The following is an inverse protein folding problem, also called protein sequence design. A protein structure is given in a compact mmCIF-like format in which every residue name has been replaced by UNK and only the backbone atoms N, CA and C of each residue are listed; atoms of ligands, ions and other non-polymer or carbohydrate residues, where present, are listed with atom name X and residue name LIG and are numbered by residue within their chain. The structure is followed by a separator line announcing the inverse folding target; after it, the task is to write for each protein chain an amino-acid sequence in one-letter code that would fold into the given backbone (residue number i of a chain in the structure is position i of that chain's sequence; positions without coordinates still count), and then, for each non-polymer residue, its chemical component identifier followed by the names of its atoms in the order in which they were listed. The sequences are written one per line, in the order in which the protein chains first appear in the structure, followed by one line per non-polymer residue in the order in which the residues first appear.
data_IF_386250826790
#
_entry.id   IF_386250826790
#
_cell.length_a   1.000
_cell.length_b   1.000
_cell.length_c   1.000
_cell.angle_alpha   90.00
_cell.angle_beta   90.00
_cell.angle_gamma   90.00
#
_symmetry.space_group_name_H-M   'P 1'
#
loop_
_entity.id
_entity.type
_entity.pdbx_description
1 polymer ?
#
# COMPACT_ATOMS: atom_id res chain seq x y z
N UNK A 1 -14.61 13.24 17.30
CA UNK A 1 -14.56 12.26 16.31
C UNK A 1 -14.75 12.49 14.89
N UNK A 2 -13.84 13.61 14.32
CA UNK A 2 -14.35 13.96 13.08
C UNK A 2 -14.01 12.97 11.74
N UNK A 3 -14.84 12.21 11.18
CA UNK A 3 -14.43 11.61 10.03
C UNK A 3 -13.97 12.56 8.60
N UNK A 4 -12.51 12.28 8.39
CA UNK A 4 -12.16 13.40 7.37
C UNK A 4 -11.56 12.23 6.57
N UNK A 5 -11.89 12.62 4.99
CA UNK A 5 -11.89 11.47 4.03
C UNK A 5 -10.07 11.04 3.82
N UNK A 6 -9.70 9.94 3.62
CA UNK A 6 -8.23 10.15 3.14
C UNK A 6 -7.10 10.46 4.91
N UNK A 7 -7.50 10.59 5.63
CA UNK A 7 -7.07 10.89 6.91
C UNK A 7 -7.01 9.55 8.07
N UNK A 8 -6.09 9.67 8.89
CA UNK A 8 -6.51 8.61 10.35
C UNK A 8 -5.40 7.78 10.18
N UNK A 9 -4.90 7.41 11.31
CA UNK A 9 -4.38 6.06 11.54
C UNK A 9 -4.74 4.86 10.77
N UNK A 10 -4.21 3.90 10.32
CA UNK A 10 -4.69 2.91 9.81
C UNK A 10 -4.54 1.81 11.05
N UNK A 11 -5.65 1.29 11.29
CA UNK A 11 -5.93 -0.07 11.88
C UNK A 11 -5.40 -1.21 11.66
N UNK A 12 -4.83 -1.91 12.80
CA UNK A 12 -4.24 -3.44 12.41
C UNK A 12 -5.05 -4.50 11.10
N UNK A 13 -6.36 -4.27 11.27
CA UNK A 13 -7.43 -5.19 10.19
C UNK A 13 -7.01 -4.48 8.85
N UNK A 14 -6.66 -3.09 8.70
CA UNK A 14 -5.89 -2.57 7.17
C UNK A 14 -5.05 -3.13 6.57
N UNK A 15 -4.21 -2.81 7.76
CA UNK A 15 -2.83 -3.42 7.56
C UNK A 15 -2.77 -4.85 6.77
N UNK A 16 -3.35 -5.77 7.77
CA UNK A 16 -3.26 -6.99 7.48
C UNK A 16 -4.07 -7.54 6.13
N UNK A 17 -5.33 -6.84 5.88
CA UNK A 17 -5.90 -6.59 4.55
C UNK A 17 -4.73 -6.27 3.33
N UNK A 18 -4.00 -5.41 3.72
CA UNK A 18 -2.85 -4.67 2.72
C UNK A 18 -1.90 -5.53 2.39
N UNK A 19 -1.14 -6.36 3.51
CA UNK A 19 -0.44 -7.36 3.71
C UNK A 19 -1.09 -8.94 2.55
N UNK A 20 -2.46 -9.30 2.56
CA UNK A 20 -2.56 -10.04 2.14
C UNK A 20 -3.15 -10.20 0.52
N UNK A 21 -3.31 -9.26 0.35
CA UNK A 21 -3.58 -8.27 -1.14
C UNK A 21 -2.20 -8.44 -1.73
N UNK A 22 -1.62 -7.69 -1.21
CA UNK A 22 0.20 -7.97 -2.00
C UNK A 22 0.64 -8.97 -2.04
N UNK A 23 0.44 -9.81 -1.17
CA UNK A 23 1.08 -11.28 -1.10
C UNK A 23 0.21 -12.25 -2.41
N UNK A 24 -1.13 -12.15 -2.37
CA UNK A 24 -1.86 -12.34 -3.80
C UNK A 24 -1.22 -12.38 -4.72
N UNK A 25 -0.93 -10.60 -4.94
CA UNK A 25 -0.73 -10.41 -6.81
C UNK A 25 0.39 -10.74 -6.87
N UNK A 26 1.32 -10.43 -5.86
CA UNK A 26 3.13 -10.43 -6.37
C UNK A 26 3.46 -12.17 -6.46
N UNK A 27 2.03 -13.01 -5.63
CA UNK A 27 2.39 -14.51 -6.31
C UNK A 27 1.95 -14.76 -7.14
N UNK A 28 0.68 -14.41 -8.02
CA UNK A 28 0.16 -14.84 -9.37
C UNK A 28 1.28 -13.95 -10.50
N UNK A 29 1.78 -12.90 -10.14
CA UNK A 29 2.34 -12.30 -11.19
C UNK A 29 4.12 -13.30 -11.39
N UNK A 30 4.83 -13.81 -10.38
CA UNK A 30 5.49 -14.23 -10.26
C UNK A 30 5.39 -16.00 -11.27
N UNK A 31 4.48 -16.34 -10.87
CA UNK A 31 3.58 -17.40 -11.01
C UNK A 31 3.02 -17.48 -12.89
N UNK A 32 2.59 -16.25 -13.06
CA UNK A 32 2.57 -16.13 -14.63
C UNK A 32 3.65 -15.86 -15.27
N UNK A 33 4.26 -14.68 -14.45
CA UNK A 33 5.99 -14.53 -15.79
C UNK A 33 6.73 -16.12 -15.73
N UNK A 34 7.06 -16.59 -14.59
CA UNK A 34 7.36 -18.14 -14.57
C UNK A 34 7.24 -19.27 -15.96
N UNK A 35 5.41 -19.50 -15.55
CA UNK A 35 4.89 -20.17 -17.01
C UNK A 35 5.17 -19.88 -18.16
N UNK A 36 5.02 -18.49 -18.65
CA UNK A 36 4.98 -17.96 -19.61
C UNK A 36 6.58 -18.14 -20.36
N UNK A 37 7.46 -18.30 -19.59
CA UNK A 37 8.93 -17.99 -19.65
C UNK A 37 9.96 -19.79 -19.47
N UNK A 38 9.33 -20.63 -19.42
CA UNK A 38 10.04 -21.85 -19.19
C UNK A 38 10.41 -21.97 -20.20
N UNK A 39 11.75 -22.77 -20.47
CA UNK A 39 12.51 -22.91 -21.59
C UNK A 39 14.19 -22.31 -21.92
N UNK A 40 14.80 -21.50 -21.43
CA UNK A 40 15.90 -21.39 -21.23
C UNK A 40 16.85 -20.07 -20.41
N UNK A 41 17.92 -20.07 -20.05
CA UNK A 41 18.83 -19.29 -18.99
C UNK A 41 18.35 -17.36 -19.73
N UNK A 42 18.51 -17.78 -21.11
CA UNK A 42 17.88 -15.71 -21.34
C UNK A 42 16.24 -15.98 -21.19
N UNK A 43 15.80 -16.38 -21.16
CA UNK A 43 13.94 -16.03 -20.50
C UNK A 43 14.34 -15.97 -19.24
N UNK A 44 15.01 -16.94 -17.98
CA UNK A 44 15.41 -16.73 -16.87
C UNK A 44 15.75 -15.08 -16.79
N UNK A 45 16.02 -14.92 -17.08
CA UNK A 45 16.80 -13.23 -16.98
C UNK A 45 16.05 -12.18 -17.50
N UNK A 46 15.19 -12.49 -18.42
CA UNK A 46 13.97 -11.41 -18.93
C UNK A 46 13.01 -11.79 -18.29
N UNK A 47 12.69 -12.60 -17.30
CA UNK A 47 11.36 -13.23 -16.08
C UNK A 47 12.44 -12.14 -15.08
N UNK A 48 13.50 -12.32 -14.73
CA UNK A 48 14.03 -11.40 -13.06
C UNK A 48 13.88 -9.70 -14.05
N UNK A 49 14.10 -9.11 -14.91
CA UNK A 49 14.04 -7.93 -15.18
C UNK A 49 12.92 -7.48 -15.37
N UNK A 50 11.09 -8.48 -16.32
CA UNK A 50 9.90 -8.09 -16.25
C UNK A 50 9.41 -8.08 -14.94
N UNK A 51 9.65 -9.31 -13.76
CA UNK A 51 9.40 -8.97 -12.36
C UNK A 51 9.47 -7.98 -11.16
N UNK A 52 10.87 -6.77 -11.78
CA UNK A 52 10.87 -5.91 -11.37
C UNK A 52 9.87 -4.68 -11.66
N UNK A 53 9.62 -4.64 -12.97
CA UNK A 53 9.47 -4.02 -13.53
C UNK A 53 7.66 -3.96 -12.89
N UNK A 54 6.94 -4.98 -13.63
CA UNK A 54 5.31 -5.38 -13.25
C UNK A 54 5.75 -5.05 -11.72
N UNK A 55 6.26 -5.80 -10.91
CA UNK A 55 6.12 -5.63 -9.40
C UNK A 55 5.73 -3.82 -9.11
N UNK A 56 6.73 -3.15 -9.44
CA UNK A 56 6.66 -2.17 -9.79
C UNK A 56 5.42 -1.18 -9.62
N UNK A 57 5.28 -1.92 -10.87
CA UNK A 57 3.97 -0.95 -11.38
C UNK A 57 2.50 -1.65 -10.46
N UNK A 58 2.58 -2.93 -10.28
CA UNK A 58 1.19 -3.25 -9.33
C UNK A 58 1.57 -3.20 -7.80
N UNK A 59 2.77 -2.84 -7.73
CA UNK A 59 2.92 -1.94 -6.23
C UNK A 59 1.70 -0.65 -6.27
N UNK A 60 2.68 0.12 -7.44
CA UNK A 60 1.72 1.50 -7.20
C UNK A 60 0.31 1.48 -7.41
N UNK A 61 0.12 0.41 -8.53
CA UNK A 61 -1.41 0.26 -8.89
C UNK A 61 -2.12 -0.20 -7.25
N UNK A 62 -1.54 -1.07 -6.31
CA UNK A 62 -2.22 -1.86 -4.81
C UNK A 62 -2.60 -0.20 -4.16
N UNK A 63 -1.52 0.48 -4.08
CA UNK A 63 -1.50 1.60 -3.23
C UNK A 63 -2.18 2.49 -3.46
N UNK A 64 -2.69 2.92 -5.00
CA UNK A 64 -3.57 3.80 -5.20
C UNK A 64 -4.90 3.34 -4.88
N UNK A 65 -5.24 1.93 -5.53
CA UNK A 65 -6.56 1.46 -5.23
C UNK A 65 -6.91 1.43 -4.00
N UNK A 66 -5.56 1.13 -2.42
CA UNK A 66 -5.82 1.85 -0.99
C UNK A 66 -6.53 2.62 -0.88
N UNK A 67 -5.52 3.95 -1.85
CA UNK A 67 -5.19 5.38 -1.33
C UNK A 67 -6.45 5.94 -2.06
N UNK A 68 -8.24 5.16 -2.59
CA UNK A 68 -9.21 5.60 -2.74
C UNK A 68 -10.34 5.01 -1.68
N UNK A 69 -10.30 3.95 -1.10
CA UNK A 69 -10.99 4.10 0.07
C UNK A 69 -10.06 4.22 1.58
N UNK A 70 -10.85 4.56 2.28
CA UNK A 70 -11.03 4.84 3.92
C UNK A 70 -11.31 4.30 4.31
N UNK A 71 -11.88 2.59 4.70
CA UNK A 71 -12.10 1.43 5.32
C UNK A 71 -10.99 1.07 6.12
N UNK A 72 -10.88 1.31 7.23
CA UNK A 72 -9.81 1.07 8.23
C UNK A 72 -8.61 2.41 8.25
N UNK A 73 -9.34 3.32 8.52
CA UNK A 73 -8.51 4.72 9.37
C UNK A 73 -9.25 4.57 10.73
N UNK A 74 -8.66 4.89 11.22
CA UNK A 74 -9.22 5.58 12.75
C UNK A 74 -9.31 7.06 12.63
N UNK A 75 -10.68 7.90 13.27
CA UNK A 75 -10.69 9.08 13.21
C UNK A 75 -10.19 9.64 14.06
N UNK A 76 -9.94 10.75 13.40
CA UNK A 76 -8.79 11.80 13.96
C UNK A 76 -9.84 12.85 14.86
N UNK A 77 -9.57 12.84 15.89
CA UNK A 77 -9.30 13.93 16.96
C UNK A 77 -9.21 15.03 16.63
N UNK A 78 -10.23 16.25 16.41
CA UNK A 78 -10.10 17.68 16.03
C UNK A 78 -9.22 18.29 17.45
N UNK A 79 -8.34 18.94 16.80
CA UNK A 79 -7.27 19.54 18.00
C UNK A 79 -8.13 20.67 18.00
N UNK A 80 -7.96 20.88 20.06
CA UNK A 80 -8.63 21.51 20.65
C UNK A 80 -7.40 22.91 20.66
N UNK A 81 -8.05 23.55 20.49
CA UNK A 81 -7.21 24.93 20.17
C UNK A 81 -6.68 25.63 21.56
N UNK A 82 -7.80 24.95 22.91
CA UNK A 82 -7.01 25.35 23.96
C UNK A 82 -6.03 24.62 24.53
N UNK A 83 -5.93 23.73 24.21
CA UNK A 83 -4.92 22.71 24.56
C UNK A 83 -3.38 23.08 23.84
N UNK A 84 -2.74 23.97 23.22
CA UNK A 84 -1.97 24.39 22.38
C UNK A 84 -1.35 25.70 23.57
N UNK A 85 -0.28 25.21 23.99
CA UNK A 85 0.51 26.01 25.30
C UNK A 85 0.86 27.44 24.38
N UNK A 86 -0.03 28.54 24.80
CA UNK A 86 0.31 29.92 24.40
C UNK A 86 1.53 30.56 25.22
N UNK A 87 2.70 30.43 24.08
CA UNK A 87 4.14 30.66 23.87
C UNK A 87 3.76 32.14 25.38
N UNK A 88 4.59 32.23 26.37
CA UNK A 88 4.23 33.45 27.48
C UNK A 88 4.79 34.71 26.31
N UNK A 89 4.14 36.20 26.09
CA UNK A 89 4.67 37.38 25.64
C UNK A 89 6.22 37.61 26.39
N UNK A 90 7.05 37.81 25.45
CA UNK A 90 8.69 38.24 25.52
C UNK A 90 7.82 39.90 26.30
#
# INVERSE_FOLDING_TARGET
MAHIPGTGHPTPKRSLAKTVSWRTIGTLDTIIITRLVTGSWSAGAAVGVTELFTKMFLYYLHERGWSWSDWGLEDVEPIDPSSIPVAPPA
#
